data_IF_056686856985
#
_entry.id   IF_056686856985
#
_cell.length_a   1.000
_cell.length_b   1.000
_cell.length_c   1.000
_cell.angle_alpha   90.00
_cell.angle_beta   90.00
_cell.angle_gamma   90.00
#
_symmetry.space_group_name_H-M   'P 1'
#
loop_
_entity.id
_entity.type
_entity.pdbx_description
1 polymer ?
#
# COMPACT_ATOMS: atom_id res chain seq x y z
N UNK A 1 -24.77 20.54 11.49
CA UNK A 1 -23.03 19.78 11.29
C UNK A 1 -23.07 19.48 10.21
N UNK A 2 -21.93 19.96 9.19
CA UNK A 2 -21.79 19.51 7.76
C UNK A 2 -20.88 18.65 7.86
N UNK A 3 -21.62 16.89 7.43
CA UNK A 3 -20.64 15.76 7.86
C UNK A 3 -20.02 15.78 6.73
N UNK A 4 -19.03 16.76 6.51
CA UNK A 4 -18.25 16.84 4.75
C UNK A 4 -17.36 14.89 4.74
N UNK A 5 -18.55 14.29 4.57
CA UNK A 5 -18.36 12.54 3.87
C UNK A 5 -17.75 12.38 3.08
N UNK A 6 -15.90 12.62 3.22
CA UNK A 6 -15.10 12.38 2.45
C UNK A 6 -15.69 11.25 1.52
N UNK A 7 -16.09 11.14 0.83
CA UNK A 7 -16.64 10.35 -0.29
C UNK A 7 -15.20 10.18 -1.04
N UNK A 8 -14.67 9.16 -0.88
CA UNK A 8 -13.23 8.60 -1.32
C UNK A 8 -13.39 7.66 -2.33
N UNK A 9 -14.03 8.07 -3.62
CA UNK A 9 -14.39 7.49 -4.63
C UNK A 9 -13.26 6.25 -5.04
N UNK A 10 -13.69 5.13 -4.16
CA UNK A 10 -12.77 3.82 -4.52
C UNK A 10 -12.32 3.43 -5.77
N UNK A 11 -11.91 3.77 -6.96
CA UNK A 11 -11.93 3.26 -8.17
C UNK A 11 -10.92 2.07 -7.92
N UNK A 12 -11.61 0.57 -8.75
CA UNK A 12 -10.97 -0.61 -8.64
C UNK A 12 -9.86 -0.37 -10.16
N UNK A 13 -8.51 -0.63 -9.43
CA UNK A 13 -7.71 -0.03 -10.65
C UNK A 13 -7.23 -1.76 -11.12
N UNK A 14 -6.62 -1.34 -12.68
CA UNK A 14 -6.24 -2.35 -13.79
C UNK A 14 -4.64 -3.25 -13.08
N UNK A 15 -4.09 -4.11 -13.31
CA UNK A 15 -3.07 -4.64 -12.86
C UNK A 15 -1.96 -3.90 -12.09
N UNK A 16 -1.62 -4.28 -10.81
CA UNK A 16 -0.70 -3.18 -9.82
C UNK A 16 0.45 -4.18 -10.32
N UNK A 17 0.74 -4.48 -10.69
CA UNK A 17 2.23 -5.60 -11.31
C UNK A 17 2.97 -5.05 -11.73
N UNK A 18 2.47 -4.11 -12.85
CA UNK A 18 3.49 -3.39 -13.39
C UNK A 18 4.12 -1.76 -12.71
N UNK A 19 3.70 -1.63 -11.51
CA UNK A 19 3.66 -0.19 -10.85
C UNK A 19 5.27 -0.62 -9.67
N UNK A 20 6.39 0.60 -10.29
CA UNK A 20 7.55 0.28 -9.35
C UNK A 20 6.91 0.41 -8.07
N UNK A 21 6.03 1.10 -7.07
CA UNK A 21 5.72 1.38 -6.21
C UNK A 21 5.08 -0.23 -5.44
N UNK A 22 4.62 -1.06 -6.31
CA UNK A 22 4.27 -2.07 -6.14
C UNK A 22 5.66 -3.46 -5.42
N UNK A 23 6.38 -3.30 -6.52
CA UNK A 23 7.73 -4.12 -6.15
C UNK A 23 8.71 -3.25 -5.15
N UNK A 24 8.28 -2.42 -4.66
CA UNK A 24 9.26 -1.56 -3.33
C UNK A 24 8.07 -2.01 -2.43
N UNK A 25 7.07 -2.12 -2.52
CA UNK A 25 6.50 -2.75 -1.04
C UNK A 25 6.79 -4.45 -0.74
N UNK A 26 6.87 -4.95 -2.31
CA UNK A 26 7.57 -6.53 -1.47
C UNK A 26 8.91 -6.14 -1.45
N UNK A 27 9.12 -5.34 -1.68
CA UNK A 27 10.99 -5.78 -1.26
C UNK A 27 10.95 -5.21 0.77
N UNK A 28 10.50 -3.91 0.64
CA UNK A 28 10.27 -3.58 2.11
C UNK A 28 9.81 -4.89 2.49
N UNK A 29 8.60 -5.31 2.45
CA UNK A 29 7.95 -7.01 3.58
C UNK A 29 8.57 -7.98 2.85
N UNK A 30 9.41 -8.14 2.40
CA UNK A 30 11.11 -9.26 2.06
C UNK A 30 11.50 -8.90 3.27
N UNK A 31 12.17 -7.67 3.49
CA UNK A 31 13.13 -7.33 4.25
C UNK A 31 12.13 -7.79 5.80
N UNK A 32 11.19 -8.19 6.09
CA UNK A 32 10.45 -8.73 7.65
C UNK A 32 10.77 -10.17 7.45
N UNK A 33 10.71 -10.26 5.65
CA UNK A 33 11.37 -12.26 5.86
C UNK A 33 13.43 -12.44 5.89
N UNK A 34 14.03 -11.89 6.00
CA UNK A 34 14.89 -11.70 6.03
C UNK A 34 15.60 -11.92 7.51
N UNK A 35 16.16 -12.86 7.99
CA UNK A 35 16.86 -13.30 9.05
C UNK A 35 17.61 -12.34 9.92
N UNK A 36 18.15 -11.56 9.42
CA UNK A 36 18.51 -10.17 9.94
C UNK A 36 17.70 -9.16 10.64
N UNK A 37 16.54 -9.42 10.21
CA UNK A 37 15.44 -8.41 10.52
C UNK A 37 15.66 -6.68 10.53
N UNK A 38 15.94 -6.55 9.24
CA UNK A 38 15.94 -4.99 9.06
C UNK A 38 14.77 -4.44 8.98
N UNK A 39 14.61 -3.45 9.86
CA UNK A 39 13.57 -2.67 10.64
C UNK A 39 12.43 -1.90 9.27
N UNK A 40 11.63 -3.05 9.10
CA UNK A 40 10.81 -2.76 8.29
C UNK A 40 10.11 -0.95 8.26
N UNK A 41 10.02 -0.36 7.34
CA UNK A 41 9.29 1.01 7.38
C UNK A 41 8.07 0.63 6.67
N UNK A 42 7.26 0.42 7.95
CA UNK A 42 5.35 0.73 7.47
C UNK A 42 5.15 1.86 7.08
N UNK A 43 5.76 2.70 7.54
CA UNK A 43 5.26 4.17 7.34
C UNK A 43 5.80 4.25 5.64
N UNK A 44 6.74 4.05 4.86
CA UNK A 44 6.89 3.76 3.60
C UNK A 44 5.90 2.85 3.12
N UNK A 45 5.42 1.55 3.44
CA UNK A 45 4.79 0.67 3.09
C UNK A 45 3.24 1.49 3.12
N UNK A 46 2.34 2.00 4.06
CA UNK A 46 1.84 2.68 3.60
C UNK A 46 1.52 4.04 2.55
N UNK A 47 2.63 4.65 2.22
CA UNK A 47 2.91 6.06 1.40
C UNK A 47 2.95 5.38 0.44
N UNK A 48 3.56 4.19 0.02
CA UNK A 48 3.23 3.53 -1.55
C UNK A 48 1.90 2.62 -1.65
N UNK A 49 1.53 2.41 -0.44
CA UNK A 49 0.14 2.03 -0.96
C UNK A 49 -0.61 2.59 -1.37
N UNK A 50 -0.79 4.08 -0.81
CA UNK A 50 -1.42 5.49 -0.89
C UNK A 50 -1.00 5.89 -2.72
N UNK A 51 0.10 5.74 -2.81
CA UNK A 51 0.34 6.30 -4.33
C UNK A 51 -0.23 5.29 -5.17
N UNK A 52 -0.23 4.07 -4.99
CA UNK A 52 -0.38 2.90 -5.82
C UNK A 52 -2.02 3.01 -6.37
N UNK A 53 -2.75 3.43 -5.26
CA UNK A 53 -4.44 3.70 -4.94
C UNK A 53 -4.57 4.94 -5.83
N UNK A 54 -4.00 6.64 -5.81
CA UNK A 54 -3.83 7.33 -6.67
C UNK A 54 -3.67 7.00 -8.10
N UNK A 55 -2.60 6.51 -8.27
CA UNK A 55 -1.84 6.04 -10.45
C UNK A 55 -2.85 5.24 -10.44
N UNK A 56 -3.24 3.75 -10.15
CA UNK A 56 -3.85 2.73 -10.85
C UNK A 56 -5.38 2.54 -10.08
N UNK A 57 -5.45 3.05 -9.09
CA UNK A 57 -6.76 2.57 -8.66
C UNK A 57 -6.67 1.40 -7.33
N UNK A 58 -7.66 1.17 -6.45
CA UNK A 58 -7.15 0.24 -5.22
C UNK A 58 -7.49 -1.22 -5.64
N UNK A 59 -6.79 -1.83 -5.31
CA UNK A 59 -6.55 -3.56 -5.18
C UNK A 59 -6.06 -4.26 -4.28
N UNK A 60 -6.88 -5.11 -4.32
CA UNK A 60 -6.87 -5.65 -2.63
C UNK A 60 -5.44 -6.41 -2.11
N UNK A 61 -4.74 -6.84 -2.93
CA UNK A 61 -3.00 -6.80 -2.23
C UNK A 61 -2.89 -5.61 -2.16
N UNK A 62 -2.88 -4.41 -2.58
CA UNK A 62 -2.38 -3.42 -1.75
C UNK A 62 -3.03 -3.03 -0.81
N UNK A 63 -4.28 -3.13 -0.42
CA UNK A 63 -5.01 -2.65 0.32
C UNK A 63 -4.54 -3.70 1.75
N UNK A 64 -4.12 -4.98 1.23
CA UNK A 64 -3.68 -5.92 2.23
C UNK A 64 -2.34 -5.35 3.28
N UNK A 65 -1.45 -4.98 1.82
CA UNK A 65 -0.15 -4.66 2.89
C UNK A 65 -0.42 -3.25 3.15
N UNK A 66 -1.44 -2.56 3.07
CA UNK A 66 -1.63 -0.88 3.88
C UNK A 66 -2.24 -1.43 5.40
N UNK A 67 -3.16 -2.25 5.46
CA UNK A 67 -3.51 -2.93 6.67
C UNK A 67 -2.58 -3.76 7.38
N UNK A 68 -1.64 -4.79 7.16
CA UNK A 68 -0.40 -5.11 7.91
C UNK A 68 0.64 -3.76 8.38
N UNK A 69 0.67 -2.76 7.24
CA UNK A 69 1.42 -2.07 7.89
C UNK A 69 0.78 -0.67 9.00
N UNK A 70 -0.76 -0.97 9.32
CA UNK A 70 -1.51 -0.50 10.48
C UNK A 70 -1.23 -1.32 11.52
N UNK A 71 -1.05 -2.30 12.07
CA UNK A 71 -1.70 -3.31 12.92
C UNK A 71 0.33 -2.88 13.56
#
# INVERSE_FOLDING_TARGET
MNSNVLTQTIVTGSDPRGLPEFSAIREEINKASHPSQPELNWKLVESLALAIFKANGVDLHTATYYTLART
#
